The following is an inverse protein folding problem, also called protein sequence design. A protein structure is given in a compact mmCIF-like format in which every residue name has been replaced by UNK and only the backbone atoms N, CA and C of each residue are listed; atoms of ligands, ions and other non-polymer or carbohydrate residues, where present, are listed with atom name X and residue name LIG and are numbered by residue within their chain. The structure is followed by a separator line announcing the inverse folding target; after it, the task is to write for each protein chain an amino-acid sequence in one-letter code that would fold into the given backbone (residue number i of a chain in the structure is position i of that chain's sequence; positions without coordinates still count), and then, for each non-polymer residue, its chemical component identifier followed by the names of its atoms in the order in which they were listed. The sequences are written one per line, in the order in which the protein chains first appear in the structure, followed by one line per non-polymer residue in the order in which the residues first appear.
data_IF_740009618159
#
_entry.id   IF_740009618159
#
_cell.length_a   1.000
_cell.length_b   1.000
_cell.length_c   1.000
_cell.angle_alpha   90.00
_cell.angle_beta   90.00
_cell.angle_gamma   90.00
#
_symmetry.space_group_name_H-M   'P 1'
#
loop_
_entity.id
_entity.type
_entity.pdbx_description
1 polymer ?
#
# COMPACT_ATOMS: atom_id res chain seq x y z
N UNK A 1 9.94 4.48 19.33
CA UNK A 1 9.83 2.39 18.89
C UNK A 1 8.31 2.24 19.47
N UNK A 2 8.27 1.64 20.54
CA UNK A 2 6.63 0.69 20.48
C UNK A 2 5.46 2.21 20.48
N UNK A 3 5.64 3.25 20.77
CA UNK A 3 4.48 4.65 20.89
C UNK A 3 4.53 4.71 18.96
N UNK A 4 5.72 5.00 18.52
CA UNK A 4 5.66 5.37 17.38
C UNK A 4 5.37 4.10 16.40
N UNK A 5 5.53 2.69 16.25
CA UNK A 5 4.77 2.11 16.05
C UNK A 5 3.53 1.92 15.70
N UNK A 6 2.95 1.83 16.96
CA UNK A 6 1.40 2.00 17.38
C UNK A 6 0.71 3.23 16.47
N UNK A 7 1.40 4.20 16.19
CA UNK A 7 0.71 5.82 15.49
C UNK A 7 0.96 5.34 13.92
N UNK A 8 2.03 4.40 13.44
CA UNK A 8 2.62 4.65 12.27
C UNK A 8 1.09 3.76 11.97
N UNK A 9 0.96 2.16 12.55
CA UNK A 9 0.14 1.38 12.50
C UNK A 9 -1.54 1.94 12.23
N UNK A 10 -1.63 3.14 13.49
CA UNK A 10 -3.30 3.52 13.43
C UNK A 10 -3.49 4.48 11.98
N UNK A 11 -2.29 5.23 12.22
CA UNK A 11 -2.24 6.12 10.60
C UNK A 11 -2.39 5.32 9.43
N UNK A 12 -1.56 4.35 9.59
CA UNK A 12 -1.64 3.52 8.08
C UNK A 12 -3.08 2.66 8.01
N UNK A 13 -3.29 2.56 9.28
CA UNK A 13 -5.48 1.64 9.21
C UNK A 13 -6.35 2.83 8.66
N UNK A 14 -6.26 3.77 8.97
CA UNK A 14 -6.97 4.86 8.26
C UNK A 14 -6.80 5.74 6.97
N UNK A 15 -5.57 5.29 6.49
CA UNK A 15 -4.94 5.77 5.69
C UNK A 15 -5.39 4.51 4.50
N UNK A 16 -5.48 3.24 4.66
CA UNK A 16 -5.97 2.52 4.02
C UNK A 16 -7.22 2.35 3.66
N UNK A 17 -8.00 2.84 4.91
CA UNK A 17 -9.49 3.09 4.38
C UNK A 17 -9.80 4.27 3.34
N UNK A 18 -9.21 5.09 3.85
CA UNK A 18 -9.83 6.23 2.67
C UNK A 18 -9.29 6.17 1.61
N UNK A 19 -7.88 5.64 0.91
CA UNK A 19 -7.76 5.23 -0.23
C UNK A 19 -8.37 4.01 -0.53
N UNK A 20 -8.77 3.27 -0.28
CA UNK A 20 -10.10 2.37 -0.74
C UNK A 20 -11.07 2.84 -0.95
N UNK A 21 -11.69 3.74 -0.35
CA UNK A 21 -12.74 4.58 -0.66
C UNK A 21 -12.70 5.46 -1.91
N UNK A 22 -11.11 6.36 -2.00
CA UNK A 22 -11.31 7.45 -2.83
C UNK A 22 -10.83 6.31 -4.62
N UNK A 23 -10.16 5.43 -4.22
CA UNK A 23 -10.22 4.15 -5.39
C UNK A 23 -11.74 3.92 -6.05
N UNK A 24 -12.43 3.23 -5.18
CA UNK A 24 -13.86 3.25 -5.83
C UNK A 24 -14.72 3.99 -6.30
N UNK A 25 -14.56 5.32 -5.44
CA UNK A 25 -15.22 6.77 -6.00
C UNK A 25 -14.38 7.03 -7.50
N UNK A 26 -13.21 6.84 -7.71
CA UNK A 26 -12.30 6.87 -8.77
C UNK A 26 -12.79 5.92 -10.04
N UNK A 27 -12.85 4.55 -9.25
CA UNK A 27 -13.70 3.65 -10.90
C UNK A 27 -14.81 4.12 -10.93
N UNK A 28 -15.77 4.22 -9.78
CA UNK A 28 -17.27 4.69 -9.84
C UNK A 28 -17.24 6.09 -11.59
N UNK A 29 -16.84 6.86 -10.94
CA UNK A 29 -16.50 8.32 -11.75
C UNK A 29 -16.15 7.83 -13.34
N UNK A 30 -15.47 6.91 -13.32
CA UNK A 30 -14.50 6.10 -14.47
C UNK A 30 -15.93 5.31 -15.39
N UNK A 31 -16.74 5.34 -14.66
CA UNK A 31 -17.58 4.03 -15.50
C UNK A 31 -18.94 5.26 -16.03
N UNK A 32 -18.94 6.15 -15.27
CA UNK A 32 -20.02 6.87 -15.70
C UNK A 32 -21.26 7.07 -15.64
N UNK A 33 -22.29 5.84 -15.20
CA UNK A 33 -23.76 5.27 -15.66
C UNK A 33 -24.25 6.04 -14.33
N UNK A 34 -23.94 6.99 -13.33
CA UNK A 34 -24.42 7.07 -12.24
C UNK A 34 -24.51 6.25 -11.19
N UNK A 35 -23.97 4.94 -11.08
CA UNK A 35 -24.20 4.55 -10.23
C UNK A 35 -22.83 4.35 -9.50
N UNK A 36 -22.84 4.06 -7.53
CA UNK A 36 -21.70 4.13 -6.99
C UNK A 36 -21.31 2.48 -6.92
N UNK A 37 -20.06 2.05 -7.00
CA UNK A 37 -19.58 0.85 -7.11
C UNK A 37 -18.91 0.66 -5.76
N UNK A 38 -18.92 0.61 -4.49
CA UNK A 38 -18.53 0.56 -3.13
C UNK A 38 -17.28 -0.73 -3.38
N UNK A 39 -17.76 -2.06 -4.02
CA UNK A 39 -16.50 -3.15 -3.77
C UNK A 39 -16.98 -3.65 -5.26
N UNK A 40 -15.83 -4.64 -5.72
CA UNK A 40 -15.88 -5.48 -6.99
C UNK A 40 -17.14 -6.48 -7.00
N UNK A 41 -18.04 -6.24 -8.03
CA UNK A 41 -19.48 -7.15 -8.10
C UNK A 41 -19.36 -8.34 -7.93
N UNK A 42 -18.14 -9.30 -8.11
CA UNK A 42 -17.42 -10.71 -8.15
C UNK A 42 -17.51 -10.50 -5.78
N UNK A 43 -17.36 -9.90 -5.82
CA UNK A 43 -16.72 -9.65 -4.27
C UNK A 43 -18.41 -9.86 -3.20
N UNK A 44 -19.53 -9.38 -3.95
CA UNK A 44 -20.84 -9.37 -3.46
C UNK A 44 -21.04 -10.59 -3.90
N UNK A 45 -21.09 -11.23 -4.80
CA UNK A 45 -21.65 -12.52 -5.38
C UNK A 45 -20.60 -13.19 -4.52
N UNK A 46 -19.54 -13.56 -4.20
CA UNK A 46 -18.57 -14.35 -3.16
C UNK A 46 -19.42 -14.41 -1.84
N UNK A 47 -19.57 -13.18 -1.53
CA UNK A 47 -20.21 -13.07 0.44
C UNK A 47 -21.85 -13.57 0.23
N UNK A 48 -22.27 -13.27 -0.73
CA UNK A 48 -24.09 -13.35 -1.21
C UNK A 48 -24.69 -11.65 -0.26
N UNK A 49 -23.64 -10.80 0.16
CA UNK A 49 -24.11 -9.55 0.60
C UNK A 49 -23.44 -8.80 0.33
N UNK A 50 -23.95 -7.45 -0.03
CA UNK A 50 -23.25 -6.23 -0.44
C UNK A 50 -22.58 -5.74 0.91
N UNK A 51 -23.60 -5.45 1.94
CA UNK A 51 -23.09 -4.95 3.38
C UNK A 51 -21.88 -5.80 3.78
N UNK A 52 -21.57 -7.02 3.77
CA UNK A 52 -20.65 -8.17 4.06
C UNK A 52 -19.55 -7.61 2.95
N UNK A 53 -19.77 -7.70 1.92
CA UNK A 53 -18.72 -7.49 1.46
C UNK A 53 -18.13 -6.24 0.91
N UNK A 54 -18.66 -5.12 1.66
CA UNK A 54 -18.22 -3.66 2.00
C UNK A 54 -16.82 -4.00 3.16
N UNK A 55 -17.59 -4.39 4.23
CA UNK A 55 -17.06 -4.51 5.70
C UNK A 55 -15.66 -4.99 5.18
N UNK A 56 -15.67 -6.32 4.62
CA UNK A 56 -14.38 -7.33 4.56
C UNK A 56 -13.75 -6.13 3.56
N UNK A 57 -13.66 -5.89 2.36
CA UNK A 57 -13.14 -5.15 1.63
C UNK A 57 -12.36 -3.94 2.90
N UNK A 58 -13.33 -3.29 3.54
CA UNK A 58 -12.82 -2.27 4.46
C UNK A 58 -11.71 -2.27 5.71
N UNK A 59 -11.70 -3.22 6.07
CA UNK A 59 -10.68 -4.22 7.04
C UNK A 59 -9.72 -4.65 6.53
N UNK A 60 -10.23 -5.55 5.36
CA UNK A 60 -8.73 -5.66 4.69
C UNK A 60 -7.92 -4.94 4.07
N UNK A 61 -8.40 -3.48 3.45
CA UNK A 61 -8.15 -2.41 3.06
C UNK A 61 -7.07 -1.49 4.56
N UNK A 62 -7.65 -1.90 5.76
CA UNK A 62 -7.63 -1.00 7.03
C UNK A 62 -6.07 -2.08 7.09
N UNK A 63 -6.45 -3.15 7.13
CA UNK A 63 -5.26 -4.30 7.92
C UNK A 63 -3.99 -4.32 6.32
N UNK A 64 -4.25 -3.82 4.90
CA UNK A 64 -3.06 -3.32 4.27
C UNK A 64 -2.69 -2.10 4.29
N UNK A 65 -3.05 -0.96 4.48
CA UNK A 65 -2.50 0.17 4.68
C UNK A 65 -1.69 0.24 6.58
N UNK A 66 -2.20 -0.12 7.32
CA UNK A 66 -1.84 -0.64 8.53
C UNK A 66 -0.02 -1.42 8.57
N UNK A 67 -0.14 -2.55 7.82
CA UNK A 67 1.19 -3.76 7.04
C UNK A 67 1.92 -2.75 6.47
N UNK A 68 1.64 -1.87 5.57
CA UNK A 68 2.33 -0.56 4.61
C UNK A 68 3.00 -0.31 5.69
N UNK A 69 2.30 0.63 6.51
CA UNK A 69 2.99 1.50 7.40
C UNK A 69 3.39 0.53 8.64
N UNK A 70 3.28 -0.20 8.94
CA UNK A 70 4.03 -0.91 10.35
C UNK A 70 5.58 -1.39 9.52
N UNK A 71 5.55 -1.69 8.26
CA UNK A 71 6.13 -3.04 7.47
C UNK A 71 7.39 -1.26 7.63
N UNK A 72 6.99 -0.46 7.44
CA UNK A 72 8.04 1.29 7.48
C UNK A 72 9.05 1.05 8.56
N UNK A 73 8.72 0.42 9.64
CA UNK A 73 9.91 0.43 10.26
C UNK A 73 11.37 -0.10 10.00
N UNK A 74 11.67 -0.91 8.73
CA UNK A 74 12.48 -1.40 8.30
C UNK A 74 13.48 -0.43 8.10
N UNK A 75 12.80 0.60 7.84
CA UNK A 75 13.23 1.98 7.35
C UNK A 75 14.44 2.49 8.32
N UNK A 76 13.97 2.37 9.63
CA UNK A 76 14.66 2.91 10.69
C UNK A 76 16.25 1.84 11.49
N UNK A 77 16.08 0.90 10.54
CA UNK A 77 17.31 -0.11 10.86
C UNK A 77 18.27 0.10 10.14
N UNK A 78 19.04 1.39 10.92
CA UNK A 78 20.34 1.62 10.38
C UNK A 78 21.77 0.82 10.46
N UNK A 79 21.88 -0.36 10.55
CA UNK A 79 22.65 -1.51 10.33
C UNK A 79 22.57 -1.98 9.73
N UNK A 80 21.27 -2.12 8.95
CA UNK A 80 20.95 -2.94 7.48
C UNK A 80 21.23 -1.66 6.00
N UNK A 81 21.78 -2.81 5.34
CA UNK A 81 22.24 -2.29 4.45
C UNK A 81 20.76 -2.04 3.41
N UNK A 82 20.82 -0.82 2.64
CA UNK A 82 19.43 -0.36 2.02
C UNK A 82 18.72 -1.69 1.05
N UNK A 83 19.76 -2.52 0.44
CA UNK A 83 19.15 -4.28 -0.21
C UNK A 83 18.08 -4.90 0.72
N UNK A 84 19.03 -4.65 1.67
CA UNK A 84 17.83 -6.04 2.82
C UNK A 84 16.88 -5.26 3.31
N UNK A 85 16.95 -3.82 3.25
CA UNK A 85 15.90 -3.05 4.37
C UNK A 85 14.79 -3.47 3.06
N UNK A 86 14.89 -3.05 1.83
CA UNK A 86 14.02 -2.74 0.60
C UNK A 86 13.25 -3.75 0.58
N UNK A 87 14.47 -5.30 0.11
CA UNK A 87 13.77 -6.57 -0.19
C UNK A 87 12.85 -7.36 1.08
N UNK A 88 13.40 -7.00 2.41
CA UNK A 88 12.52 -7.17 3.20
C UNK A 88 10.83 -6.52 3.79
N UNK A 89 11.06 -5.46 3.40
CA UNK A 89 10.25 -4.59 3.12
C UNK A 89 9.26 -5.20 1.90
N UNK A 90 9.46 -4.72 0.70
CA UNK A 90 8.85 -5.47 -0.41
C UNK A 90 8.13 -6.58 -0.06
N UNK A 91 9.33 -7.55 0.30
CA UNK A 91 8.59 -9.25 0.86
C UNK A 91 7.09 -9.17 1.34
N UNK A 92 7.16 -8.55 2.38
CA UNK A 92 6.24 -8.41 3.34
C UNK A 92 5.10 -7.14 2.54
N UNK A 93 5.17 -6.56 2.00
CA UNK A 93 4.51 -5.58 1.76
C UNK A 93 3.53 -6.34 0.41
N UNK A 94 4.33 -7.25 -0.50
CA UNK A 94 3.93 -7.87 -1.64
C UNK A 94 2.99 -8.93 -1.44
N UNK A 95 3.64 -9.97 -0.16
CA UNK A 95 2.45 -10.94 0.32
C UNK A 95 1.24 -10.07 0.66
N UNK A 96 1.12 -9.39 1.82
CA UNK A 96 0.23 -8.85 1.85
C UNK A 96 -0.80 -8.45 0.86
N UNK A 97 -0.57 -7.12 -0.01
CA UNK A 97 -1.12 -7.21 -1.36
C UNK A 97 -1.81 -7.93 -1.73
N UNK A 98 -0.92 -9.11 -2.03
CA UNK A 98 -1.73 -10.24 -2.84
C UNK A 98 -2.74 -11.04 -2.43
N UNK A 99 -2.38 -11.04 -1.09
CA UNK A 99 -3.71 -11.64 0.21
C UNK A 99 -4.52 -10.78 -0.34
N UNK A 100 -4.60 -9.63 -0.07
CA UNK A 100 -5.59 -8.92 0.31
C UNK A 100 -6.41 -8.48 -1.39
N UNK A 101 -5.79 -8.34 -2.22
CA UNK A 101 -6.01 -8.14 -3.55
C UNK A 101 -6.79 -9.56 -3.86
N UNK A 102 -6.56 -10.78 -3.97
CA UNK A 102 -7.26 -12.05 -4.21
C UNK A 102 -8.19 -12.05 -3.11
N UNK A 103 -8.14 -11.62 -1.89
CA UNK A 103 -9.49 -12.34 -1.09
C UNK A 103 -10.75 -10.37 -1.53
N UNK A 104 -10.11 -10.01 -1.76
CA UNK A 104 -11.51 -8.54 -2.46
C UNK A 104 -11.76 -8.60 -4.06
N UNK A 105 -11.25 -9.93 -4.70
CA UNK A 105 -11.36 -9.91 -5.93
C UNK A 105 -11.17 -8.84 -6.84
N UNK A 106 -9.88 -8.23 -6.38
CA UNK A 106 -9.27 -7.02 -7.42
C UNK A 106 -8.28 -7.71 -8.14
N UNK A 107 -8.23 -8.56 -8.49
CA UNK A 107 -7.75 -9.55 -9.51
C UNK A 107 -8.00 -10.88 -9.93
N UNK A 108 -8.16 -11.32 -10.96
CA UNK A 108 -8.37 -12.42 -11.34
C UNK A 108 -7.69 -13.73 -10.82
N UNK A 109 -8.49 -14.57 -10.83
CA UNK A 109 -7.82 -15.64 -9.67
C UNK A 109 -7.41 -16.80 -11.06
N UNK A 110 -6.79 -16.75 -12.30
CA UNK A 110 -6.16 -16.80 -13.04
C UNK A 110 -4.37 -16.89 -12.29
N UNK A 111 -3.65 -17.85 -12.99
CA UNK A 111 -1.92 -17.45 -12.85
C UNK A 111 -1.50 -16.64 -13.71
N UNK A 112 -2.11 -15.92 -14.86
CA UNK A 112 -2.45 -14.84 -15.78
C UNK A 112 -2.92 -13.64 -15.29
N UNK A 113 -3.66 -13.64 -14.10
CA UNK A 113 -4.44 -12.65 -13.58
C UNK A 113 -3.42 -12.35 -12.25
N UNK A 114 -3.03 -13.32 -11.43
CA UNK A 114 -2.10 -12.97 -10.25
C UNK A 114 -1.01 -12.16 -10.96
N UNK A 115 -0.02 -13.01 -12.01
CA UNK A 115 1.19 -12.73 -12.55
C UNK A 115 1.33 -11.05 -13.16
N UNK A 116 -0.10 -10.53 -13.81
CA UNK A 116 -0.38 -9.20 -14.07
C UNK A 116 -0.50 -8.62 -13.03
N UNK A 117 -1.30 -8.61 -11.89
CA UNK A 117 -1.51 -8.03 -10.68
C UNK A 117 -0.03 -7.77 -10.11
N UNK A 118 0.54 -9.04 -9.68
CA UNK A 118 1.86 -8.49 -9.02
C UNK A 118 2.71 -7.91 -9.94
N UNK A 119 2.82 -7.94 -11.38
CA UNK A 119 3.39 -7.26 -12.23
C UNK A 119 3.22 -5.54 -12.07
N UNK A 120 1.90 -5.48 -11.99
CA UNK A 120 1.57 -3.75 -12.27
C UNK A 120 2.08 -3.32 -10.61
N UNK A 121 1.79 -4.08 -9.67
CA UNK A 121 2.41 -3.64 -8.10
C UNK A 121 3.78 -3.74 -7.89
N UNK A 122 4.58 -4.18 -8.94
CA UNK A 122 6.20 -4.36 -9.12
C UNK A 122 6.34 -2.73 -9.79
N UNK A 123 6.23 -2.75 -10.47
CA UNK A 123 6.50 -1.66 -11.14
C UNK A 123 5.69 -0.32 -10.47
N UNK A 124 5.03 -0.54 -9.62
CA UNK A 124 4.46 0.89 -9.31
C UNK A 124 5.39 1.23 -7.41
N UNK A 125 5.40 0.01 -7.17
CA UNK A 125 6.36 0.08 -6.32
C UNK A 125 8.10 0.28 -6.52
N UNK A 126 8.39 -0.01 -7.64
CA UNK A 126 10.04 0.98 -8.07
C UNK A 126 9.76 1.98 -8.24
N UNK A 127 8.76 2.44 -8.83
CA UNK A 127 8.11 4.24 -8.79
C UNK A 127 8.25 4.87 -7.71
N UNK A 128 7.76 4.63 -7.03
CA UNK A 128 7.77 5.19 -5.63
C UNK A 128 8.92 4.91 -4.87
N UNK A 129 9.38 3.97 -4.84
CA UNK A 129 11.22 3.75 -4.59
C UNK A 129 11.98 4.63 -4.42
N UNK A 130 11.86 4.73 -6.11
CA UNK A 130 12.97 5.79 -7.02
C UNK A 130 12.90 7.44 -6.40
N UNK A 131 11.45 7.83 -6.17
CA UNK A 131 10.87 8.98 -6.15
C UNK A 131 11.33 9.07 -4.45
N UNK A 132 11.13 8.55 -3.82
CA UNK A 132 11.72 8.55 -2.28
C UNK A 132 12.90 8.32 -1.85
N UNK A 133 14.02 7.87 -2.85
CA UNK A 133 14.86 7.66 -2.55
C UNK A 133 15.77 8.91 -3.29
N UNK A 134 15.61 9.72 -4.18
CA UNK A 134 15.58 11.02 -4.79
C UNK A 134 15.36 11.83 -3.84
N UNK A 135 14.22 11.85 -3.30
CA UNK A 135 14.19 12.92 -2.81
C UNK A 135 15.21 13.00 -0.52
N UNK A 136 15.08 11.54 -0.53
CA UNK A 136 16.35 11.18 0.54
C UNK A 136 17.06 12.03 0.09
N UNK A 137 18.22 11.41 -0.86
CA UNK A 137 19.28 12.03 -1.76
C UNK A 137 19.55 13.75 -1.91
N UNK A 138 18.06 14.22 -1.72
CA UNK A 138 18.42 15.43 -2.37
C UNK A 138 18.59 16.19 -0.31
N UNK A 139 17.92 15.63 0.63
CA UNK A 139 17.80 16.12 1.55
C UNK A 139 19.22 16.36 2.49
N UNK A 140 19.70 14.68 2.55
CA UNK A 140 20.69 14.25 2.77
C UNK A 140 22.21 15.57 1.96
N UNK A 141 22.05 16.15 1.05
CA UNK A 141 22.92 16.74 0.06
C UNK A 141 22.52 18.37 0.96
N UNK A 142 21.84 18.88 1.43
CA UNK A 142 21.58 20.18 1.74
C UNK A 142 21.53 20.11 3.41
N UNK A 143 21.20 18.64 4.24
CA UNK A 143 21.91 18.77 5.56
C UNK A 143 23.81 19.10 5.31
N UNK A 144 24.28 18.37 4.58
CA UNK A 144 26.05 18.40 4.28
C UNK A 144 26.44 19.62 4.21
N UNK A 145 26.06 20.33 3.05
CA UNK A 145 26.28 21.59 2.62
C UNK A 145 25.85 22.66 3.55
N UNK A 146 25.13 22.52 4.65
CA UNK A 146 24.92 23.13 5.85
C UNK A 146 25.52 23.64 6.93
N UNK A 147 26.57 22.17 7.10
CA UNK A 147 27.22 21.72 7.83
C UNK A 147 28.43 22.21 7.70
N UNK A 148 28.87 22.14 6.67
CA UNK A 148 30.61 22.67 5.73
C UNK A 148 30.32 24.00 5.85
N UNK A 149 28.87 25.18 5.45
CA UNK A 149 28.75 26.21 5.31
C UNK A 149 28.93 26.90 6.65
N UNK A 150 29.02 26.18 8.01
CA UNK A 150 29.04 26.59 9.69
C UNK A 150 29.85 25.84 10.54
N UNK A 151 31.21 25.34 9.70
CA UNK A 151 32.03 24.95 10.08
C UNK A 151 33.40 25.84 9.73
#
# INVERSE_FOLDING_TARGET
MKKEFARRVFVGLLGGIVISYLITIGISLAIGDGSYYPCVPSLIERFGNEVTAIIIQTVLSAVLGAGFAGSSIIWEMDKWSLLKQTSIYFGIVSVLMMTVAYICEWMEHSVKGILSYFAIFLVIFIVVWIVQYLIWKVRISKIKEGIQKNN
#
